data_IF_078334266777
#
_entry.id   IF_078334266777
#
_cell.length_a   1.000
_cell.length_b   1.000
_cell.length_c   1.000
_cell.angle_alpha   90.00
_cell.angle_beta   90.00
_cell.angle_gamma   90.00
#
_symmetry.space_group_name_H-M   'P 1'
#
loop_
_entity.id
_entity.type
_entity.pdbx_description
1 polymer ?
#
# COMPACT_ATOMS: atom_id res chain seq x y z
N UNK A 1 -17.98 -31.34 29.87
CA UNK A 1 -19.00 -31.72 31.01
C UNK A 1 -19.59 -31.83 29.29
N UNK A 2 -20.17 -32.97 28.86
CA UNK A 2 -20.32 -34.13 29.28
C UNK A 2 -21.09 -35.37 28.97
N UNK A 3 -20.86 -36.58 29.39
CA UNK A 3 -22.06 -38.03 29.34
C UNK A 3 -21.71 -38.67 27.97
N UNK A 4 -21.03 -39.84 28.57
CA UNK A 4 -21.22 -40.79 28.06
C UNK A 4 -22.68 -41.89 28.29
N UNK A 5 -23.11 -42.46 26.95
CA UNK A 5 -24.00 -43.28 27.49
C UNK A 5 -23.98 -44.42 26.02
N UNK A 6 -23.56 -45.48 25.49
CA UNK A 6 -24.07 -46.55 26.30
C UNK A 6 -23.55 -48.02 26.03
N UNK A 7 -22.96 -48.15 27.14
CA UNK A 7 -22.83 -50.11 27.57
C UNK A 7 -23.70 -50.24 28.16
N UNK A 8 -24.68 -51.15 27.44
CA UNK A 8 -25.17 -52.37 28.05
C UNK A 8 -25.14 -53.69 27.32
N UNK A 9 -24.79 -54.83 28.72
CA UNK A 9 -24.47 -55.83 29.03
C UNK A 9 -25.70 -56.60 28.72
N UNK A 10 -25.01 -57.97 28.31
CA UNK A 10 -25.85 -59.33 28.14
C UNK A 10 -24.88 -60.37 28.36
N UNK A 11 -24.05 -60.75 29.18
CA UNK A 11 -24.18 -62.38 28.97
C UNK A 11 -24.87 -62.89 29.94
N UNK A 12 -24.78 -64.34 30.29
CA UNK A 12 -24.92 -65.29 31.55
C UNK A 12 -26.33 -65.89 31.32
N UNK A 13 -26.61 -67.00 30.76
CA UNK A 13 -27.89 -68.17 30.93
C UNK A 13 -27.48 -69.29 30.52
N UNK A 14 -26.28 -70.12 31.10
CA UNK A 14 -26.06 -71.17 30.75
C UNK A 14 -27.27 -71.75 31.43
N UNK A 15 -27.75 -73.19 30.65
CA UNK A 15 -28.46 -74.54 31.54
C UNK A 15 -28.89 -75.14 30.16
N UNK A 16 -28.43 -76.50 30.18
CA UNK A 16 -28.61 -77.86 29.58
C UNK A 16 -30.30 -78.30 29.87
N UNK A 17 -30.57 -78.79 28.90
CA UNK A 17 -31.92 -79.67 28.84
C UNK A 17 -31.58 -80.60 27.90
N UNK A 18 -32.42 -81.46 28.45
CA UNK A 18 -32.11 -83.18 27.75
C UNK A 18 -33.50 -83.06 27.32
N UNK A 19 -34.21 -84.09 26.77
CA UNK A 19 -34.83 -84.86 26.08
C UNK A 19 -36.36 -83.75 25.27
N UNK A 20 -36.62 -84.11 24.03
CA UNK A 20 -36.96 -85.80 23.73
C UNK A 20 -37.60 -85.41 22.23
N UNK A 21 -37.18 -86.62 21.29
CA UNK A 21 -37.44 -86.34 20.07
C UNK A 21 -38.81 -86.78 19.50
N UNK A 22 -39.67 -85.90 19.32
CA UNK A 22 -41.68 -86.56 19.29
C UNK A 22 -41.65 -86.41 18.00
N UNK A 23 -42.23 -87.25 16.83
CA UNK A 23 -42.14 -87.00 15.40
C UNK A 23 -43.80 -87.13 14.99
N UNK A 24 -44.35 -86.04 15.85
CA UNK A 24 -45.86 -85.95 14.87
C UNK A 24 -46.78 -85.11 15.68
N UNK A 25 -46.17 -83.50 14.86
CA UNK A 25 -47.05 -82.61 14.85
C UNK A 25 -47.19 -81.71 13.39
N UNK A 26 -46.93 -82.11 12.00
CA UNK A 26 -46.44 -81.47 10.65
C UNK A 26 -47.78 -80.99 10.51
N UNK A 27 -48.99 -80.31 10.72
CA UNK A 27 -50.02 -79.69 10.29
C UNK A 27 -50.53 -79.03 10.57
N UNK A 28 -50.11 -78.32 12.14
CA UNK A 28 -50.45 -76.81 12.73
C UNK A 28 -49.61 -75.94 12.60
N UNK A 29 -48.64 -75.67 11.61
CA UNK A 29 -47.61 -74.88 11.66
C UNK A 29 -47.52 -73.74 10.13
N UNK A 30 -48.32 -73.80 9.70
CA UNK A 30 -48.40 -73.23 7.72
C UNK A 30 -49.12 -72.10 8.12
N UNK A 31 -50.80 -72.30 8.93
CA UNK A 31 -51.40 -70.66 9.02
C UNK A 31 -50.86 -69.97 10.05
N UNK A 32 -50.26 -70.10 10.90
CA UNK A 32 -49.62 -68.96 11.83
C UNK A 32 -48.29 -68.78 11.48
N UNK A 33 -47.03 -69.08 10.29
CA UNK A 33 -46.41 -68.83 9.60
C UNK A 33 -46.51 -67.62 8.72
N UNK A 34 -48.07 -67.96 7.73
CA UNK A 34 -48.44 -66.85 7.01
C UNK A 34 -48.88 -65.48 7.75
N UNK A 35 -49.83 -65.61 8.29
CA UNK A 35 -50.40 -64.23 9.71
C UNK A 35 -49.02 -63.57 10.24
N UNK A 36 -47.65 -64.48 10.92
CA UNK A 36 -46.65 -63.78 11.46
C UNK A 36 -45.52 -63.14 10.12
N UNK A 37 -46.00 -63.83 9.08
CA UNK A 37 -44.95 -63.14 7.72
C UNK A 37 -45.78 -61.96 7.36
N UNK A 38 -47.33 -62.33 6.88
CA UNK A 38 -47.92 -60.94 6.76
C UNK A 38 -47.87 -59.66 7.58
N UNK A 39 -47.97 -60.14 9.16
CA UNK A 39 -47.69 -58.86 10.16
C UNK A 39 -46.14 -58.48 9.74
N UNK A 40 -45.59 -59.25 9.62
CA UNK A 40 -43.62 -58.71 9.68
C UNK A 40 -43.34 -58.15 8.49
N UNK A 41 -44.26 -58.45 7.02
CA UNK A 41 -44.22 -57.78 6.02
C UNK A 41 -45.11 -56.15 5.99
N UNK A 42 -45.94 -56.17 6.76
CA UNK A 42 -46.82 -54.69 6.94
C UNK A 42 -45.81 -53.82 7.92
N UNK A 43 -45.09 -54.45 8.98
CA UNK A 43 -44.19 -53.90 9.71
C UNK A 43 -42.84 -53.17 8.97
N UNK A 44 -42.00 -54.12 8.00
CA UNK A 44 -41.49 -53.73 7.16
C UNK A 44 -42.13 -52.63 6.02
N UNK A 45 -43.29 -52.65 5.91
CA UNK A 45 -43.67 -51.73 5.05
C UNK A 45 -44.03 -50.47 5.65
N UNK A 46 -44.80 -50.54 6.96
CA UNK A 46 -44.64 -49.05 8.00
C UNK A 46 -42.72 -48.97 8.33
N UNK A 47 -42.22 -49.15 8.44
CA UNK A 47 -40.82 -49.11 8.59
C UNK A 47 -39.97 -48.13 7.54
N UNK A 48 -40.16 -48.94 6.31
CA UNK A 48 -39.88 -48.00 5.15
C UNK A 48 -40.41 -47.11 4.74
N UNK A 49 -41.91 -47.21 5.01
CA UNK A 49 -42.71 -45.53 4.64
C UNK A 49 -41.97 -44.77 5.80
N UNK A 50 -41.74 -45.27 6.94
CA UNK A 50 -41.38 -44.20 8.38
C UNK A 50 -39.86 -43.53 7.78
N UNK A 51 -39.13 -44.76 7.19
CA UNK A 51 -37.74 -44.30 6.63
C UNK A 51 -37.68 -43.45 5.39
N UNK A 52 -38.71 -43.70 4.77
CA UNK A 52 -39.09 -42.63 3.11
C UNK A 52 -39.67 -41.57 3.89
N UNK A 53 -40.61 -40.88 4.60
CA UNK A 53 -40.80 -39.91 5.14
C UNK A 53 -39.59 -39.30 6.27
N UNK A 54 -38.42 -39.84 7.14
CA UNK A 54 -37.88 -39.27 7.68
C UNK A 54 -36.72 -38.51 6.63
N UNK A 55 -36.21 -39.55 5.70
CA UNK A 55 -35.74 -39.40 4.51
C UNK A 55 -35.78 -37.98 3.75
N UNK A 56 -37.17 -37.68 3.43
CA UNK A 56 -38.04 -36.47 2.77
C UNK A 56 -37.72 -35.50 3.95
N UNK A 57 -37.73 -35.65 5.02
CA UNK A 57 -37.47 -34.50 5.96
C UNK A 57 -36.23 -34.00 6.22
N UNK A 58 -35.01 -35.07 5.83
CA UNK A 58 -33.69 -34.63 5.94
C UNK A 58 -33.47 -33.91 4.73
N UNK A 59 -33.74 -34.11 3.68
CA UNK A 59 -34.02 -33.42 2.70
C UNK A 59 -34.63 -31.85 2.38
N UNK A 60 -35.92 -32.14 2.93
CA UNK A 60 -36.54 -30.53 3.05
C UNK A 60 -35.50 -29.37 3.97
N UNK A 61 -35.01 -30.31 5.02
CA UNK A 61 -34.05 -29.84 6.43
C UNK A 61 -32.84 -29.18 5.72
N UNK A 62 -32.17 -29.97 5.09
CA UNK A 62 -31.18 -29.75 4.14
C UNK A 62 -31.08 -28.28 2.87
N UNK A 63 -32.31 -28.39 2.46
CA UNK A 63 -32.28 -27.54 1.08
C UNK A 63 -32.99 -26.19 2.29
N UNK A 64 -34.01 -26.25 3.40
CA UNK A 64 -33.50 -24.82 4.54
C UNK A 64 -32.12 -24.62 4.71
N UNK A 65 -31.56 -25.24 5.44
CA UNK A 65 -30.20 -24.95 5.75
C UNK A 65 -29.13 -24.40 4.56
N UNK A 66 -29.48 -24.92 3.36
CA UNK A 66 -28.88 -23.89 1.79
C UNK A 66 -29.17 -22.68 2.18
N UNK A 67 -30.46 -22.47 2.11
CA UNK A 67 -31.01 -21.30 1.74
C UNK A 67 -30.61 -20.74 2.89
N UNK A 68 -30.79 -20.69 4.38
CA UNK A 68 -30.30 -19.77 5.38
C UNK A 68 -28.90 -19.38 5.35
N UNK A 69 -27.83 -20.84 4.77
CA UNK A 69 -26.44 -20.46 4.81
C UNK A 69 -26.13 -19.27 3.19
N UNK A 70 -27.40 -19.52 2.53
CA UNK A 70 -26.64 -18.16 1.30
C UNK A 70 -27.14 -17.02 1.91
N UNK A 71 -28.76 -17.15 2.32
CA UNK A 71 -28.99 -15.60 3.12
C UNK A 71 -27.77 -15.06 4.24
N UNK A 72 -27.72 -16.09 4.83
CA UNK A 72 -26.08 -15.76 5.54
C UNK A 72 -24.71 -14.81 4.99
N UNK A 73 -24.60 -15.91 3.83
CA UNK A 73 -23.75 -15.12 2.69
C UNK A 73 -23.78 -13.75 2.69
N UNK A 74 -25.26 -13.34 2.16
CA UNK A 74 -25.24 -12.18 1.19
C UNK A 74 -25.29 -10.91 2.55
N UNK A 75 -26.02 -11.67 3.64
CA UNK A 75 -26.09 -10.58 4.76
C UNK A 75 -24.49 -10.12 5.29
N UNK A 76 -23.38 -11.03 5.61
CA UNK A 76 -22.08 -10.97 5.78
C UNK A 76 -21.18 -10.30 4.77
N UNK A 77 -21.47 -10.39 3.31
CA UNK A 77 -21.21 -9.69 2.01
C UNK A 77 -21.37 -8.38 2.33
N UNK A 78 -22.84 -8.10 2.64
CA UNK A 78 -23.31 -6.82 2.78
C UNK A 78 -22.96 -5.88 3.60
N UNK A 79 -22.51 -6.41 5.28
CA UNK A 79 -22.27 -6.08 6.02
C UNK A 79 -20.55 -5.86 5.92
N UNK A 80 -20.17 -6.23 5.06
CA UNK A 80 -18.70 -6.23 4.59
C UNK A 80 -18.36 -4.93 3.73
N UNK A 81 -19.43 -4.50 2.66
CA UNK A 81 -19.59 -3.45 2.01
C UNK A 81 -19.54 -2.54 2.52
N UNK A 82 -20.19 -2.45 3.77
CA UNK A 82 -20.75 -1.12 4.50
C UNK A 82 -19.24 -0.85 5.52
N UNK A 83 -18.85 -1.67 6.02
CA UNK A 83 -17.33 -1.55 6.71
C UNK A 83 -16.41 -1.13 5.95
N UNK A 84 -16.53 -1.46 4.51
CA UNK A 84 -15.15 -0.79 3.34
C UNK A 84 -15.57 0.46 3.44
N UNK A 85 -17.46 0.65 2.79
CA UNK A 85 -17.21 1.75 2.18
C UNK A 85 -17.20 3.03 3.55
N UNK A 86 -17.94 2.55 4.21
CA UNK A 86 -17.37 3.48 5.60
C UNK A 86 -15.98 3.84 6.42
N UNK A 87 -15.20 2.65 5.96
CA UNK A 87 -14.02 3.37 6.20
C UNK A 87 -13.40 4.03 5.02
N UNK A 88 -13.54 3.93 3.98
CA UNK A 88 -13.29 4.34 2.76
C UNK A 88 -13.44 6.34 3.02
N UNK A 89 -14.87 6.22 3.20
CA UNK A 89 -15.39 7.10 3.47
C UNK A 89 -14.69 7.94 4.73
N UNK A 90 -14.36 7.46 5.64
CA UNK A 90 -13.66 8.19 6.38
C UNK A 90 -12.07 8.77 6.30
N UNK A 91 -11.19 7.72 5.62
CA UNK A 91 -10.10 7.70 4.92
C UNK A 91 -10.26 9.15 3.60
N UNK A 92 -10.88 9.19 3.03
CA UNK A 92 -11.20 10.19 1.78
C UNK A 92 -11.60 11.56 2.61
N UNK A 93 -12.10 11.84 3.36
CA UNK A 93 -12.93 13.03 4.41
C UNK A 93 -11.03 13.57 4.96
N UNK A 94 -11.02 12.30 5.81
CA UNK A 94 -9.47 12.77 6.58
C UNK A 94 -8.45 13.48 5.29
N UNK A 95 -7.75 12.85 4.47
CA UNK A 95 -7.17 13.20 3.34
C UNK A 95 -8.00 14.71 2.95
N UNK A 96 -9.13 14.91 2.43
CA UNK A 96 -9.02 16.11 1.90
C UNK A 96 -9.25 16.92 3.04
N UNK A 97 -9.80 16.95 4.20
CA UNK A 97 -9.69 17.85 4.88
C UNK A 97 -8.19 18.92 5.54
N UNK A 98 -7.30 17.35 5.35
CA UNK A 98 -5.22 17.76 5.30
C UNK A 98 -5.18 18.44 4.16
N UNK A 99 -5.67 18.07 2.82
CA UNK A 99 -5.61 18.22 1.57
C UNK A 99 -5.92 20.07 2.18
N UNK A 100 -7.08 20.64 2.21
CA UNK A 100 -7.61 21.90 2.38
C UNK A 100 -6.74 22.79 3.13
N UNK A 101 -6.67 22.06 4.42
CA UNK A 101 -5.58 22.86 5.45
C UNK A 101 -4.06 22.92 5.00
N UNK A 102 -3.49 22.49 3.78
CA UNK A 102 -2.42 22.30 3.01
C UNK A 102 -2.52 23.73 2.16
N UNK A 103 -3.65 23.63 1.22
CA UNK A 103 -4.01 24.95 0.70
C UNK A 103 -4.20 26.06 0.60
N UNK A 104 -5.01 26.03 2.16
CA UNK A 104 -4.97 26.92 2.63
C UNK A 104 -3.46 28.35 3.24
N UNK A 105 -2.44 26.73 3.97
CA UNK A 105 -1.27 27.79 3.95
C UNK A 105 -0.20 27.67 2.74
N UNK A 106 -0.86 27.04 1.98
CA UNK A 106 -0.02 27.36 0.30
C UNK A 106 -0.32 28.91 -0.03
N UNK A 107 -1.91 29.05 0.24
CA UNK A 107 -2.51 30.22 -0.34
C UNK A 107 -2.26 31.42 0.76
N UNK A 108 -1.85 30.93 1.85
CA UNK A 108 -1.12 32.30 2.76
C UNK A 108 0.25 32.37 2.57
N UNK A 109 1.06 31.51 2.04
CA UNK A 109 2.28 32.09 1.67
C UNK A 109 2.91 32.44 0.40
N UNK A 110 1.80 32.21 -0.83
CA UNK A 110 1.35 32.91 -1.95
C UNK A 110 1.16 34.28 -1.77
N UNK A 111 0.03 34.62 -1.12
CA UNK A 111 -0.02 35.77 -0.82
C UNK A 111 1.16 36.91 -0.10
N UNK A 112 1.89 36.37 1.26
CA UNK A 112 3.28 36.89 1.81
C UNK A 112 4.50 37.25 0.89
N UNK A 113 4.36 36.28 -0.53
CA UNK A 113 5.45 36.45 -1.42
C UNK A 113 4.98 37.41 -1.97
N UNK A 114 3.51 37.76 -3.03
CA UNK A 114 3.33 38.62 -3.63
C UNK A 114 3.53 40.05 -3.10
N UNK A 115 3.21 40.18 -1.57
CA UNK A 115 3.70 41.67 -1.12
C UNK A 115 4.90 41.59 -0.53
N UNK A 116 6.02 40.45 -0.67
CA UNK A 116 7.57 41.25 -0.25
C UNK A 116 7.70 41.52 -1.54
N UNK A 117 7.29 40.43 -2.56
CA UNK A 117 7.89 41.18 -4.39
C UNK A 117 7.15 42.54 -4.28
N UNK A 118 5.86 42.92 -4.30
CA UNK A 118 5.75 43.87 -4.08
C UNK A 118 6.23 45.05 -3.75
N UNK A 119 6.68 45.14 -1.93
CA UNK A 119 8.12 46.05 -1.19
C UNK A 119 8.98 45.95 -1.97
N UNK A 120 9.54 45.26 -2.63
CA UNK A 120 10.90 44.53 -3.37
C UNK A 120 10.78 45.80 -4.91
N UNK A 121 9.51 45.60 -5.50
CA UNK A 121 9.70 46.29 -6.65
C UNK A 121 9.47 47.80 -6.43
N UNK A 122 9.29 48.06 -5.17
CA UNK A 122 8.84 49.63 -5.10
C UNK A 122 9.92 50.21 -4.19
N UNK A 123 10.82 49.72 -3.53
CA UNK A 123 12.60 50.22 -3.52
C UNK A 123 12.88 49.90 -3.95
N UNK A 124 12.94 49.29 -5.32
CA UNK A 124 13.51 49.56 -7.17
C UNK A 124 13.40 50.53 -7.17
N UNK A 125 12.20 50.91 -7.45
CA UNK A 125 12.16 52.04 -8.07
C UNK A 125 12.62 53.49 -7.43
N UNK A 126 12.57 53.47 -6.40
CA UNK A 126 12.08 54.66 -5.41
C UNK A 126 13.88 54.44 -5.66
N UNK A 127 15.26 53.75 -5.17
CA UNK A 127 16.52 53.34 -5.65
C UNK A 127 17.19 53.83 -6.69
N UNK A 128 16.55 53.70 -7.87
CA UNK A 128 16.38 53.67 -9.38
C UNK A 128 16.48 55.33 -9.47
N UNK A 129 15.22 55.90 -8.88
CA UNK A 129 15.08 57.37 -9.30
C UNK A 129 15.88 58.09 -8.58
N UNK A 130 16.38 57.69 -7.21
CA UNK A 130 17.78 58.65 -6.64
C UNK A 130 18.86 58.07 -7.70
N UNK A 131 19.12 57.39 -8.23
CA UNK A 131 20.13 56.64 -9.31
C UNK A 131 20.05 58.08 -9.94
N UNK A 132 19.21 57.92 -10.72
CA UNK A 132 18.63 58.84 -11.58
C UNK A 132 18.92 60.51 -11.65
N UNK A 133 18.41 60.46 -10.43
CA UNK A 133 18.48 62.41 -9.80
C UNK A 133 19.85 62.64 -10.15
N UNK A 134 20.74 61.62 -9.79
CA UNK A 134 22.28 62.44 -10.10
C UNK A 134 22.93 63.21 -11.14
N UNK A 135 22.93 64.49 -10.99
CA UNK A 135 22.61 65.05 -12.85
C UNK A 135 24.20 65.89 -11.73
N UNK A 136 25.63 64.89 -12.61
CA UNK A 136 26.81 65.44 -12.94
C UNK A 136 27.21 66.60 -13.43
N UNK A 137 26.33 67.38 -14.50
CA UNK A 137 26.28 68.50 -14.86
C UNK A 137 26.55 69.93 -14.18
N UNK A 138 25.63 69.51 -12.62
CA UNK A 138 25.69 70.66 -11.70
C UNK A 138 27.27 70.83 -11.33
N UNK A 139 27.98 70.01 -10.92
CA UNK A 139 29.07 69.96 -10.10
C UNK A 139 30.08 70.95 -10.46
N UNK A 140 30.86 71.81 -9.50
CA UNK A 140 31.81 72.59 -9.86
C UNK A 140 33.03 72.36 -9.25
N UNK A 141 34.05 72.89 -9.42
CA UNK A 141 35.26 72.75 -8.88
C UNK A 141 35.67 72.38 -7.24
N UNK A 142 34.49 73.49 -6.43
CA UNK A 142 34.41 73.74 -5.76
C UNK A 142 33.71 72.65 -4.97
N UNK A 143 33.25 71.92 -5.14
CA UNK A 143 32.38 70.79 -4.45
C UNK A 143 32.06 69.67 -5.01
N UNK A 144 32.98 69.67 -5.94
CA UNK A 144 33.09 67.97 -6.68
C UNK A 144 33.48 67.31 -5.88
N UNK A 145 34.51 67.50 -4.63
CA UNK A 145 34.84 66.43 -3.73
C UNK A 145 33.34 65.59 -3.10
N UNK A 146 32.85 67.20 -2.59
CA UNK A 146 31.14 66.57 -2.02
C UNK A 146 30.30 65.74 -2.45
N UNK A 147 30.09 66.21 -3.59
CA UNK A 147 29.03 65.70 -4.64
C UNK A 147 29.60 64.08 -5.33
N UNK A 148 30.76 64.00 -5.42
CA UNK A 148 31.09 62.05 -5.99
C UNK A 148 31.07 61.79 -4.84
N UNK A 149 31.27 62.14 -3.38
CA UNK A 149 31.16 61.19 -2.48
C UNK A 149 29.60 60.61 -2.08
N UNK A 150 28.89 61.53 -2.08
CA UNK A 150 27.53 61.67 -1.72
C UNK A 150 26.91 60.46 -3.40
N UNK A 151 27.51 61.20 -4.25
CA UNK A 151 26.97 60.34 -5.31
C UNK A 151 27.68 58.41 -5.34
N UNK A 152 28.72 58.11 -4.86
CA UNK A 152 29.13 57.13 -4.43
C UNK A 152 28.82 56.36 -3.64
N UNK A 153 28.03 56.95 -2.33
CA UNK A 153 27.32 56.64 -1.42
C UNK A 153 25.71 56.08 -1.60
N UNK A 154 24.90 56.57 -2.68
CA UNK A 154 24.09 56.31 -3.46
C UNK A 154 23.89 55.44 -3.83
N UNK A 155 25.28 54.96 -4.88
CA UNK A 155 25.55 53.95 -5.62
C UNK A 155 26.10 52.48 -4.51
N UNK A 156 26.59 52.81 -3.96
CA UNK A 156 26.73 51.66 -2.73
C UNK A 156 25.66 50.93 -1.76
N UNK A 157 24.16 52.22 -1.74
CA UNK A 157 23.37 51.97 -0.81
C UNK A 157 22.58 50.67 -2.04
N UNK A 158 22.37 51.43 -3.21
CA UNK A 158 21.65 50.87 -4.71
C UNK A 158 21.94 49.39 -4.60
N UNK A 159 23.46 49.40 -4.29
CA UNK A 159 23.69 47.59 -4.77
C UNK A 159 23.58 47.32 -3.41
N UNK A 160 24.10 47.35 -2.08
CA UNK A 160 23.64 46.64 -0.91
C UNK A 160 21.48 46.26 -1.52
N UNK A 161 20.87 47.55 -1.52
CA UNK A 161 19.54 47.09 -1.24
C UNK A 161 19.05 46.14 -2.49
N UNK A 162 20.11 45.95 -3.88
CA UNK A 162 19.74 44.91 -4.66
C UNK A 162 20.08 43.25 -4.37
N UNK A 163 21.29 43.13 -3.52
CA UNK A 163 22.01 42.51 -3.23
C UNK A 163 20.73 41.80 -1.68
N UNK A 164 20.56 42.46 -0.78
CA UNK A 164 19.26 41.90 -0.11
C UNK A 164 18.05 41.34 -0.32
N UNK A 165 17.59 42.12 -1.32
CA UNK A 165 16.09 41.78 -2.12
C UNK A 165 16.67 40.26 -2.91
N UNK A 166 17.68 40.64 -3.69
CA UNK A 166 17.86 38.56 -4.15
C UNK A 166 18.03 37.86 -3.13
N UNK A 167 18.73 38.01 -2.07
CA UNK A 167 18.83 37.01 -0.92
C UNK A 167 17.19 36.97 -0.08
N UNK A 168 16.19 37.89 -0.28
CA UNK A 168 15.00 37.99 0.82
C UNK A 168 14.29 36.63 -0.23
N UNK A 169 14.11 37.39 -1.87
CA UNK A 169 13.69 36.71 -2.87
C UNK A 169 14.09 35.11 -2.13
N UNK A 170 15.16 34.68 -2.80
CA UNK A 170 15.70 33.33 -2.48
C UNK A 170 15.41 32.53 -1.19
N UNK A 171 15.40 33.49 0.22
CA UNK A 171 15.65 32.74 1.25
C UNK A 171 13.85 32.76 1.30
N UNK A 172 12.96 33.11 1.00
CA UNK A 172 11.21 32.75 0.70
C UNK A 172 11.19 32.01 -0.32
N UNK A 173 12.05 31.56 -1.26
CA UNK A 173 11.38 30.96 -2.16
C UNK A 173 11.41 29.44 -1.57
N UNK A 174 13.20 29.43 -0.99
CA UNK A 174 13.15 28.33 -0.23
C UNK A 174 12.21 27.60 0.79
N UNK A 175 11.83 28.67 1.48
CA UNK A 175 10.85 28.07 2.43
C UNK A 175 9.47 27.79 1.60
N UNK A 176 9.15 27.89 0.44
CA UNK A 176 8.51 27.32 -0.21
C UNK A 176 8.30 25.77 -0.81
N UNK A 177 9.87 25.83 -1.24
CA UNK A 177 9.95 24.25 -1.42
C UNK A 177 10.38 23.14 0.11
N UNK A 178 10.51 23.62 0.93
CA UNK A 178 10.82 22.92 2.08
C UNK A 178 9.60 22.83 2.74
N UNK A 179 7.79 23.56 2.49
CA UNK A 179 6.65 22.90 3.37
C UNK A 179 5.71 22.51 2.02
N UNK A 180 6.37 22.02 0.79
CA UNK A 180 5.78 21.26 -0.17
C UNK A 180 6.48 19.61 -0.25
N UNK A 181 6.82 19.34 0.69
CA UNK A 181 7.03 17.89 0.75
C UNK A 181 5.85 16.95 1.01
N UNK A 182 4.86 17.63 0.50
CA UNK A 182 3.69 16.35 0.51
C UNK A 182 3.01 16.39 -1.12
N UNK A 183 3.62 15.72 -1.77
CA UNK A 183 3.60 14.64 -3.03
C UNK A 183 2.31 15.57 -4.25
N UNK A 184 3.40 15.86 -4.95
CA UNK A 184 3.02 15.85 -6.24
C UNK A 184 4.43 15.56 -7.09
N UNK A 185 3.78 14.17 -7.86
CA UNK A 185 5.14 13.34 -8.31
C UNK A 185 5.17 13.94 -10.02
N UNK A 186 6.04 13.78 -10.86
CA UNK A 186 6.28 13.27 -11.81
C UNK A 186 6.35 14.82 -12.65
N UNK A 187 7.50 16.06 -13.02
CA UNK A 187 7.68 16.29 -14.11
C UNK A 187 8.65 17.64 -14.21
N UNK A 188 9.71 17.49 -13.29
CA UNK A 188 10.98 18.01 -14.00
C UNK A 188 12.16 17.34 -14.14
N UNK A 189 12.84 17.72 -15.23
CA UNK A 189 13.99 16.88 -16.21
C UNK A 189 15.35 17.56 -15.57
N UNK A 190 15.79 17.70 -15.31
CA UNK A 190 17.36 18.41 -15.23
C UNK A 190 17.44 19.39 -15.48
N UNK A 191 17.63 20.35 -14.81
CA UNK A 191 18.74 21.09 -14.58
C UNK A 191 19.17 21.90 -13.23
N UNK A 192 20.74 21.55 -12.89
CA UNK A 192 21.42 21.79 -11.45
C UNK A 192 20.63 22.23 -10.48
N UNK A 193 21.48 21.92 -9.22
CA UNK A 193 21.01 22.65 -8.08
C UNK A 193 22.04 21.96 -7.15
N UNK A 194 23.08 23.01 -6.67
CA UNK A 194 23.67 23.32 -5.57
C UNK A 194 23.38 23.04 -4.48
N UNK A 195 23.51 22.39 -3.55
CA UNK A 195 23.21 22.92 -1.89
C UNK A 195 21.81 22.68 -1.62
N UNK A 196 21.42 21.69 -1.59
CA UNK A 196 21.07 20.78 -0.14
C UNK A 196 21.88 19.66 -0.15
N UNK A 197 22.05 19.46 1.02
CA UNK A 197 22.94 18.35 1.79
C UNK A 197 22.18 16.74 1.42
N UNK A 198 22.81 16.47 -0.07
CA UNK A 198 21.83 14.97 -0.58
C UNK A 198 22.28 13.88 0.43
N UNK A 199 21.60 13.08 0.38
CA UNK A 199 21.84 11.99 1.58
C UNK A 199 23.03 10.83 1.08
N UNK A 200 23.95 10.36 2.35
CA UNK A 200 24.78 9.42 1.43
C UNK A 200 24.26 8.45 0.71
N UNK A 201 23.27 8.10 0.99
CA UNK A 201 22.94 6.85 0.61
C UNK A 201 22.49 7.10 -0.82
N UNK A 202 22.31 8.72 -1.39
CA UNK A 202 21.82 8.98 -2.81
C UNK A 202 23.26 9.21 -3.55
N UNK A 203 24.15 10.18 -2.95
CA UNK A 203 25.68 10.13 -3.46
C UNK A 203 25.59 8.91 -4.02
N UNK A 204 26.23 7.83 -3.02
CA UNK A 204 26.31 6.64 -3.02
C UNK A 204 25.75 5.36 -4.61
N UNK A 205 24.14 5.65 -4.46
CA UNK A 205 23.47 4.93 -5.45
C UNK A 205 24.12 5.86 -6.56
N UNK A 206 24.05 7.11 -6.74
CA UNK A 206 24.85 7.92 -8.65
C UNK A 206 25.49 7.45 -8.80
N UNK A 207 26.70 7.49 -7.59
CA UNK A 207 28.27 7.06 -8.06
C UNK A 207 28.20 5.76 -7.96
N UNK A 208 27.65 4.26 -7.82
CA UNK A 208 27.16 2.92 -8.26
C UNK A 208 26.92 3.03 -9.87
N UNK A 209 25.76 4.07 -9.90
CA UNK A 209 24.64 3.89 -11.33
C UNK A 209 26.26 4.21 -12.14
N UNK A 210 26.61 5.34 -12.40
CA UNK A 210 27.81 5.97 -13.14
C UNK A 210 28.99 4.74 -13.48
N UNK A 211 29.44 4.33 -12.83
CA UNK A 211 30.79 3.17 -12.32
C UNK A 211 30.15 1.78 -12.67
N UNK A 212 28.98 1.41 -12.30
CA UNK A 212 28.63 0.12 -12.93
C UNK A 212 28.75 -0.11 -14.62
N UNK A 213 28.81 0.42 -15.70
CA UNK A 213 28.81 0.25 -16.71
C UNK A 213 30.42 0.04 -17.24
N UNK A 214 30.88 0.83 -16.31
CA UNK A 214 32.77 0.76 -16.39
C UNK A 214 33.30 -0.98 -15.93
N UNK A 215 32.56 -0.84 -14.76
CA UNK A 215 32.76 -2.40 -13.73
C UNK A 215 32.51 -2.90 -14.80
N UNK A 216 31.47 -3.49 -14.80
CA UNK A 216 31.28 -4.27 -15.92
C UNK A 216 31.95 -4.73 -17.24
N UNK A 217 32.19 -3.37 -17.55
CA UNK A 217 33.04 -3.34 -19.02
C UNK A 217 34.30 -4.31 -18.44
N UNK A 218 35.00 -3.56 -17.93
CA UNK A 218 36.48 -4.42 -16.97
C UNK A 218 36.41 -5.41 -16.73
N UNK A 219 35.25 -5.99 -15.90
CA UNK A 219 35.46 -7.44 -15.25
C UNK A 219 35.23 -8.70 -16.53
N UNK A 220 34.38 -7.92 -17.70
CA UNK A 220 34.08 -8.39 -19.26
C UNK A 220 35.70 -8.87 -19.76
N UNK A 221 36.19 -7.84 -19.86
CA UNK A 221 37.64 -8.05 -21.03
C UNK A 221 38.40 -8.64 -19.70
N UNK A 222 38.63 -8.36 -18.17
CA UNK A 222 39.41 -9.45 -17.84
C UNK A 222 38.75 -10.66 -17.51
N UNK A 223 37.54 -11.21 -17.78
CA UNK A 223 37.55 -12.44 -18.24
C UNK A 223 37.53 -13.16 -19.36
N UNK A 224 37.35 -12.18 -20.48
CA UNK A 224 38.07 -12.59 -21.37
C UNK A 224 39.38 -13.03 -22.09
N UNK A 225 40.33 -11.45 -21.06
CA UNK A 225 41.67 -11.83 -20.78
C UNK A 225 42.17 -13.08 -20.35
N UNK A 226 41.26 -13.76 -19.56
CA UNK A 226 41.68 -15.00 -18.13
C UNK A 226 41.13 -16.27 -19.19
N UNK A 227 40.33 -16.12 -20.30
CA UNK A 227 40.04 -17.13 -21.17
C UNK A 227 41.00 -17.29 -22.63
N UNK A 228 41.51 -16.18 -23.24
CA UNK A 228 42.72 -15.82 -24.14
C UNK A 228 44.16 -16.17 -23.68
N UNK A 229 44.22 -16.15 -21.75
CA UNK A 229 45.75 -16.13 -21.59
C UNK A 229 45.68 -17.42 -20.70
N UNK A 230 44.43 -18.25 -20.58
CA UNK A 230 44.14 -19.89 -20.55
C UNK A 230 44.25 -20.63 -21.92
N UNK A 231 43.84 -20.15 -22.70
CA UNK A 231 44.13 -20.81 -24.27
C UNK A 231 44.90 -20.43 -25.07
N UNK A 232 45.89 -19.57 -24.47
CA UNK A 232 47.50 -19.35 -24.83
C UNK A 232 48.39 -20.28 -24.23
N UNK A 233 47.97 -20.49 -22.72
CA UNK A 233 48.29 -21.32 -22.03
C UNK A 233 47.87 -22.94 -22.09
N UNK A 234 47.21 -23.58 -22.56
CA UNK A 234 46.91 -24.18 -23.05
C UNK A 234 46.96 -24.99 -24.38
N UNK A 235 47.48 -24.08 -24.97
CA UNK A 235 48.35 -24.28 -27.10
C UNK A 235 49.71 -24.52 -26.67
N UNK A 236 50.47 -24.30 -26.19
CA UNK A 236 51.99 -24.77 -25.46
C UNK A 236 52.10 -25.97 -24.62
N UNK A 237 51.30 -26.69 -24.60
CA UNK A 237 51.20 -28.00 -23.42
C UNK A 237 52.17 -28.76 -24.94
N UNK A 238 52.94 -29.41 -24.67
CA UNK A 238 54.26 -30.46 -25.96
C UNK A 238 53.51 -31.41 -25.96
N UNK A 239 52.52 -32.32 -27.37
CA UNK A 239 52.67 -33.52 -27.27
C UNK A 239 54.01 -34.32 -26.78
N UNK A 240 53.55 -35.32 -25.91
CA UNK A 240 54.51 -36.57 -25.58
C UNK A 240 55.92 -36.79 -26.79
#
# INVERSE_FOLDING_TARGET
>A
MGKDYFEDDTTQGDRARRDSYDPASSISSRYSSDAVSNKLAKQKEDMMNHVAVASQEIEQLRIRQEMLEKERREIEELARKEAEYEKGKVDIIEKIARGITQLEKDELQATRMVELLAAMRARFKDTLTELRSIDESTWTEENFQLEINKAMVVVEDAKSVHKKAVAQIEAASWQKQGNGKGQLGVLDTAADDAAEPKDFKYWFNVGLGLTAPVIISLVFLFVVYLIASGLIFARSAPPQ
#
